data_IF_729021264233
#
_entry.id   IF_729021264233
#
_cell.length_a   1.000
_cell.length_b   1.000
_cell.length_c   1.000
_cell.angle_alpha   90.00
_cell.angle_beta   90.00
_cell.angle_gamma   90.00
#
_symmetry.space_group_name_H-M   'P 1'
#
loop_
_entity.id
_entity.type
_entity.pdbx_description
1 polymer ?
#
# COMPACT_ATOMS: atom_id res chain seq x y z
N UNK A 1 20.62 -35.10 26.92
CA UNK A 1 20.84 -34.41 25.31
C UNK A 1 19.42 -34.23 24.66
N UNK A 2 18.52 -34.90 24.58
CA UNK A 2 17.33 -35.35 24.02
C UNK A 2 16.24 -34.48 24.02
N UNK A 3 15.71 -33.67 25.79
CA UNK A 3 14.88 -32.77 25.88
C UNK A 3 15.48 -31.12 25.67
N UNK A 4 16.70 -30.73 25.72
CA UNK A 4 17.36 -29.26 24.96
C UNK A 4 17.22 -29.41 23.45
N UNK A 5 17.51 -30.84 22.27
CA UNK A 5 17.63 -30.72 21.11
C UNK A 5 16.03 -30.35 20.96
N UNK A 6 14.94 -30.75 21.78
CA UNK A 6 13.01 -30.82 21.08
C UNK A 6 13.10 -29.21 21.22
N UNK A 7 13.50 -28.68 22.60
CA UNK A 7 13.04 -27.17 22.97
C UNK A 7 13.88 -26.38 21.96
N UNK A 8 14.92 -26.57 21.31
CA UNK A 8 15.69 -25.30 20.77
C UNK A 8 14.90 -25.44 19.27
N UNK A 9 14.30 -26.87 18.46
CA UNK A 9 13.32 -26.63 17.46
C UNK A 9 12.44 -26.25 17.89
N UNK A 10 11.51 -26.11 19.11
CA UNK A 10 10.28 -25.37 19.82
C UNK A 10 10.40 -24.24 19.46
N UNK A 11 11.72 -23.31 19.61
CA UNK A 11 11.65 -22.38 19.61
C UNK A 11 11.97 -21.52 18.82
N UNK A 12 12.47 -22.86 17.45
CA UNK A 12 12.71 -22.04 16.11
C UNK A 12 11.47 -21.52 15.70
N UNK A 13 10.32 -22.60 15.64
CA UNK A 13 9.04 -22.20 15.35
C UNK A 13 8.43 -21.12 15.69
N UNK A 14 8.58 -20.35 16.69
CA UNK A 14 7.87 -19.38 17.21
C UNK A 14 8.99 -18.23 16.83
N UNK A 15 10.06 -18.01 16.10
CA UNK A 15 10.49 -17.05 15.95
C UNK A 15 10.88 -16.86 14.33
N UNK A 16 9.62 -17.00 13.78
CA UNK A 16 9.44 -16.50 12.33
C UNK A 16 8.41 -15.37 12.43
N UNK A 17 9.35 -14.14 12.08
CA UNK A 17 8.52 -12.75 12.44
C UNK A 17 7.34 -12.73 11.38
N UNK A 18 5.90 -12.49 11.98
CA UNK A 18 5.31 -12.25 11.22
C UNK A 18 5.22 -11.07 10.21
N UNK A 19 5.60 -11.72 9.39
CA UNK A 19 6.03 -10.23 7.76
C UNK A 19 4.58 -10.32 6.92
N UNK A 20 3.58 -10.04 7.42
CA UNK A 20 1.85 -10.46 6.61
C UNK A 20 1.85 -9.05 6.43
N UNK A 21 2.04 -8.90 5.26
CA UNK A 21 1.66 -7.47 4.48
C UNK A 21 0.35 -7.51 4.17
N UNK A 22 -0.47 -7.90 5.30
CA UNK A 22 -2.14 -7.57 4.99
C UNK A 22 -3.04 -7.04 3.24
N UNK A 23 -1.96 -5.63 3.33
CA UNK A 23 -2.50 -4.76 2.56
C UNK A 23 -1.61 -4.72 0.94
N UNK A 24 -1.08 -5.61 0.68
CA UNK A 24 -0.02 -5.52 -0.81
C UNK A 24 -0.87 -5.41 -1.88
N UNK A 25 -2.16 -5.51 -2.06
CA UNK A 25 -2.95 -5.45 -2.68
C UNK A 25 -3.24 -4.04 -3.08
N UNK A 26 -3.77 -2.98 -1.96
CA UNK A 26 -4.10 -1.69 -2.03
C UNK A 26 -2.51 -1.43 -2.37
N UNK A 27 -1.38 -1.29 -1.84
CA UNK A 27 -0.48 -0.97 -2.56
C UNK A 27 0.14 -1.04 -3.57
N UNK A 28 -0.53 -2.28 -4.02
CA UNK A 28 -0.35 -2.28 -5.71
C UNK A 28 -1.11 -0.86 -6.38
N UNK A 29 -2.39 -1.16 -6.04
CA UNK A 29 -3.68 0.07 -6.66
C UNK A 29 -3.48 1.39 -6.10
N UNK A 30 -2.84 1.65 -5.21
CA UNK A 30 -2.10 3.08 -5.19
C UNK A 30 -0.93 3.79 -6.05
N UNK A 31 -0.31 2.69 -6.80
CA UNK A 31 0.75 2.98 -7.85
C UNK A 31 0.06 3.19 -8.77
N UNK A 32 -1.37 3.06 -8.78
CA UNK A 32 -1.94 3.11 -10.58
C UNK A 32 -2.83 4.73 -10.15
N UNK A 33 -2.19 5.88 -11.12
CA UNK A 33 -2.57 7.00 -10.62
C UNK A 33 -4.13 7.19 -11.50
N UNK A 34 -5.27 6.28 -12.19
CA UNK A 34 -6.06 6.50 -12.31
C UNK A 34 -7.44 5.51 -10.96
N UNK A 35 -6.54 5.46 -9.93
CA UNK A 35 -7.26 5.26 -8.87
C UNK A 35 -6.96 5.90 -7.77
N UNK A 36 -8.17 5.82 -6.55
CA UNK A 36 -8.06 7.06 -5.79
C UNK A 36 -8.52 5.81 -4.71
N UNK A 37 -7.59 5.24 -4.04
CA UNK A 37 -8.15 3.94 -2.98
C UNK A 37 -7.69 4.03 -1.58
N UNK A 38 -7.33 5.41 -0.95
CA UNK A 38 -7.50 5.74 0.61
C UNK A 38 -7.17 7.27 0.41
N UNK A 39 -7.75 7.87 1.59
CA UNK A 39 -8.53 9.18 1.52
C UNK A 39 -7.23 10.09 1.55
N UNK A 40 -6.10 9.74 1.66
CA UNK A 40 -4.67 10.93 1.32
C UNK A 40 -4.09 10.35 0.49
N UNK A 41 -4.96 9.79 -0.69
CA UNK A 41 -3.85 8.94 -1.67
C UNK A 41 -3.01 7.95 -1.84
N UNK A 42 -2.28 8.01 -0.96
CA UNK A 42 -1.14 6.75 -0.74
C UNK A 42 -1.08 7.23 0.87
N UNK A 43 0.33 5.84 1.12
CA UNK A 43 0.29 6.27 2.30
C UNK A 43 1.69 7.19 2.63
N UNK A 44 2.28 7.92 1.98
CA UNK A 44 2.82 9.00 2.37
C UNK A 44 2.05 10.15 2.67
N UNK A 45 0.75 10.65 2.37
CA UNK A 45 -0.25 11.32 2.50
C UNK A 45 -0.53 12.68 2.17
N UNK A 46 0.21 12.96 0.87
CA UNK A 46 0.63 14.24 0.09
C UNK A 46 -0.44 14.90 -0.32
N UNK A 47 -1.36 13.56 -0.46
CA UNK A 47 -2.79 14.08 -1.31
C UNK A 47 -2.73 14.51 -2.71
N UNK A 48 -1.75 13.91 -3.41
CA UNK A 48 -1.07 14.05 -4.79
C UNK A 48 -1.38 13.37 -5.92
N UNK A 49 -2.13 13.72 -7.36
CA UNK A 49 -1.94 12.75 -8.36
C UNK A 49 -1.14 13.22 -9.20
N UNK A 50 -0.61 12.28 -9.93
CA UNK A 50 0.37 12.20 -11.28
C UNK A 50 -0.28 12.77 -12.25
N UNK A 51 -1.94 12.81 -12.22
CA UNK A 51 -2.70 12.61 -13.84
C UNK A 51 -2.67 14.10 -14.06
N UNK A 52 -2.56 14.16 -15.41
CA UNK A 52 -2.16 15.71 -15.76
C UNK A 52 -2.54 16.00 -16.87
N UNK A 53 -4.20 15.23 -17.20
CA UNK A 53 -5.23 15.51 -18.86
C UNK A 53 -5.54 16.99 -17.79
N UNK A 54 -6.06 17.36 -16.60
CA UNK A 54 -6.17 18.91 -16.46
C UNK A 54 -5.45 19.57 -16.02
N UNK A 55 -4.91 20.66 -16.60
CA UNK A 55 -4.06 21.33 -16.08
C UNK A 55 -4.03 22.92 -16.00
N UNK A 56 -2.97 23.42 -16.11
CA UNK A 56 -3.04 25.29 -15.89
C UNK A 56 -3.27 25.76 -17.12
N UNK A 57 -3.27 24.81 -18.63
CA UNK A 57 -3.59 25.78 -19.86
C UNK A 57 -4.90 25.28 -20.52
N UNK A 58 -5.73 24.22 -19.78
CA UNK A 58 -7.10 23.65 -20.44
C UNK A 58 -7.81 23.95 -18.85
N UNK A 59 -7.75 24.35 -17.23
CA UNK A 59 -8.50 23.94 -16.10
C UNK A 59 -9.72 24.76 -16.48
N UNK A 60 -9.70 26.03 -17.06
CA UNK A 60 -10.52 27.30 -17.50
C UNK A 60 -11.95 26.68 -18.27
N UNK A 61 -11.77 25.32 -19.20
CA UNK A 61 -12.39 25.02 -20.10
C UNK A 61 -13.56 23.98 -19.31
N UNK A 62 -13.33 23.55 -17.75
CA UNK A 62 -14.10 22.45 -17.32
C UNK A 62 -15.35 22.26 -17.53
N UNK A 63 -15.98 21.25 -17.37
CA UNK A 63 -17.59 21.39 -17.41
C UNK A 63 -18.19 20.06 -16.34
N UNK A 64 -19.35 20.74 -15.87
CA UNK A 64 -19.82 19.17 -15.25
C UNK A 64 -20.06 18.01 -15.87
N UNK A 65 -19.85 16.96 -15.52
CA UNK A 65 -19.66 15.67 -15.47
C UNK A 65 -20.54 14.70 -14.87
N UNK A 66 -21.10 13.76 -14.77
CA UNK A 66 -21.91 12.89 -13.97
C UNK A 66 -21.15 12.18 -14.28
#
# INVERSE_FOLDING_TARGET
MSILKKSIIASAALALPFAVSANSKLEKMMKDPGQWVQQSGDYAGHRYSNLDQINKSNVGSLKVAW
#
